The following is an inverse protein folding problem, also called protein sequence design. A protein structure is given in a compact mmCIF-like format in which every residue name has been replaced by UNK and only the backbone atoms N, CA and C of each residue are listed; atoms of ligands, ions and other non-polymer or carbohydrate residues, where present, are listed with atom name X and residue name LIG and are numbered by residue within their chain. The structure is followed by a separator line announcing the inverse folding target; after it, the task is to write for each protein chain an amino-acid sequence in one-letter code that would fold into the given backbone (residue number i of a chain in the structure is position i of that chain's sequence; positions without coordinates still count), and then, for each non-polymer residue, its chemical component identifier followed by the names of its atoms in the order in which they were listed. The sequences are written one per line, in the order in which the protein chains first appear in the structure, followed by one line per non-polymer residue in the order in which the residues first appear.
data_IF_530821384887
#
_entry.id   IF_530821384887
#
_cell.length_a   1.000
_cell.length_b   1.000
_cell.length_c   1.000
_cell.angle_alpha   90.00
_cell.angle_beta   90.00
_cell.angle_gamma   90.00
#
_symmetry.space_group_name_H-M   'P 1'
#
loop_
_entity.id
_entity.type
_entity.pdbx_description
1 polymer ?
#
# COMPACT_ATOMS: atom_id res chain seq x y z
N UNK A 1 72.38 -4.65 29.53
CA UNK A 1 72.92 -4.47 28.05
C UNK A 1 71.90 -5.88 27.11
N UNK A 2 71.78 -5.61 25.79
CA UNK A 2 71.69 -6.37 25.06
C UNK A 2 70.23 -5.93 24.32
N UNK A 3 70.63 -5.16 22.98
CA UNK A 3 69.45 -5.30 21.71
C UNK A 3 69.95 -6.03 20.76
N UNK A 4 69.27 -7.31 19.97
CA UNK A 4 69.07 -6.72 18.66
C UNK A 4 67.47 -7.51 18.02
N UNK A 5 66.50 -6.80 17.32
CA UNK A 5 65.69 -7.42 16.46
C UNK A 5 66.70 -8.71 15.39
N UNK A 6 65.83 -9.26 14.43
CA UNK A 6 64.24 -8.99 13.94
C UNK A 6 63.77 -10.58 13.54
N UNK A 7 62.04 -10.08 12.98
CA UNK A 7 61.99 -11.12 12.05
C UNK A 7 60.66 -12.12 12.32
N UNK A 8 59.56 -11.79 11.77
CA UNK A 8 58.56 -12.84 11.30
C UNK A 8 57.88 -13.95 11.47
N UNK A 9 56.58 -13.58 11.82
CA UNK A 9 55.86 -14.52 10.76
C UNK A 9 54.31 -14.58 11.81
N UNK A 10 53.25 -14.17 11.24
CA UNK A 10 51.99 -14.71 10.21
C UNK A 10 51.36 -15.09 11.71
N UNK A 11 49.89 -15.09 11.26
CA UNK A 11 48.76 -15.63 11.54
C UNK A 11 48.42 -15.54 13.03
N UNK A 12 47.14 -14.58 13.11
CA UNK A 12 45.82 -15.09 13.75
C UNK A 12 45.09 -13.69 13.68
N UNK A 13 44.59 -13.56 12.15
CA UNK A 13 43.30 -12.97 11.64
C UNK A 13 41.87 -13.89 12.51
N UNK A 14 40.85 -13.46 12.66
CA UNK A 14 39.62 -13.94 12.64
C UNK A 14 39.63 -14.75 13.97
N UNK A 15 39.11 -13.96 15.09
CA UNK A 15 38.34 -14.43 16.75
C UNK A 15 37.12 -13.37 16.57
N UNK A 16 36.23 -13.90 16.10
CA UNK A 16 34.61 -14.04 16.48
C UNK A 16 34.77 -12.38 15.94
N UNK A 17 33.40 -12.11 14.85
CA UNK A 17 32.59 -10.74 14.46
C UNK A 17 31.26 -11.14 13.97
N UNK A 18 30.74 -13.05 14.61
CA UNK A 18 30.02 -13.51 13.94
C UNK A 18 28.81 -13.58 14.42
N UNK A 19 28.13 -12.97 15.23
CA UNK A 19 26.70 -12.49 16.03
C UNK A 19 25.84 -11.25 15.66
N UNK A 20 26.16 -10.37 14.69
CA UNK A 20 25.31 -9.50 14.14
C UNK A 20 25.09 -10.20 12.88
N UNK A 21 24.13 -11.24 12.71
CA UNK A 21 23.20 -11.61 11.90
C UNK A 21 22.40 -10.19 11.90
N UNK A 22 22.06 -9.75 10.36
CA UNK A 22 21.15 -8.70 10.44
C UNK A 22 19.99 -9.25 9.97
N UNK A 23 19.09 -9.14 10.72
CA UNK A 23 17.63 -9.67 10.36
C UNK A 23 17.21 -8.58 9.96
N UNK A 24 17.58 -8.46 8.40
CA UNK A 24 17.20 -7.63 7.59
C UNK A 24 16.08 -8.51 6.72
N UNK A 25 14.98 -8.98 7.39
CA UNK A 25 13.96 -9.61 6.79
C UNK A 25 13.23 -9.06 6.31
N UNK A 26 13.55 -8.16 5.14
CA UNK A 26 12.66 -7.73 4.41
C UNK A 26 11.20 -6.73 4.77
N UNK A 27 11.52 -6.06 4.84
CA UNK A 27 10.80 -4.36 4.77
C UNK A 27 11.04 -3.96 3.11
N UNK A 28 10.83 -4.29 2.32
CA UNK A 28 10.84 -4.24 0.92
C UNK A 28 9.63 -5.14 0.06
N UNK A 29 8.99 -4.86 0.87
CA UNK A 29 7.53 -4.22 -0.38
C UNK A 29 7.66 -2.63 -0.73
N UNK A 30 8.47 -2.49 -2.34
CA UNK A 30 8.29 -1.26 -2.63
C UNK A 30 6.60 -0.78 -2.96
N UNK A 31 6.78 0.66 -2.10
CA UNK A 31 5.71 0.90 -1.93
C UNK A 31 5.33 1.17 -3.07
N UNK A 32 4.71 0.81 -4.13
CA UNK A 32 4.51 0.70 -5.51
C UNK A 32 3.04 1.32 -5.87
N UNK A 33 2.58 1.89 -4.51
CA UNK A 33 1.10 2.68 -4.46
C UNK A 33 1.57 3.65 -3.15
N UNK A 34 2.02 5.00 -3.30
CA UNK A 34 1.60 6.03 -2.32
C UNK A 34 0.25 6.37 -2.75
N UNK A 35 -0.88 5.43 -1.93
CA UNK A 35 -2.13 6.19 -2.25
C UNK A 35 -2.70 7.20 -1.10
N UNK A 36 -1.40 8.65 -1.18
CA UNK A 36 -1.63 9.71 -0.28
C UNK A 36 -2.99 10.40 -0.47
N UNK A 37 -3.65 10.13 0.79
CA UNK A 37 -4.96 10.66 0.95
C UNK A 37 -4.41 12.59 1.71
N UNK A 38 -4.53 13.37 0.70
CA UNK A 38 -3.90 14.68 0.78
C UNK A 38 -4.84 15.51 2.04
N UNK A 39 -4.86 15.81 2.79
CA UNK A 39 -5.63 16.49 3.70
C UNK A 39 -6.52 17.99 2.83
N UNK A 40 -7.33 18.33 2.52
CA UNK A 40 -7.87 19.72 2.42
C UNK A 40 -7.36 20.36 3.40
N UNK A 41 -6.95 21.42 2.75
CA UNK A 41 -6.66 22.63 3.11
C UNK A 41 -7.50 24.23 3.30
N UNK A 42 -7.95 24.64 4.29
CA UNK A 42 -8.86 25.81 4.16
C UNK A 42 -8.09 26.87 3.41
N UNK A 43 -9.12 27.63 2.68
CA UNK A 43 -9.09 28.71 1.73
C UNK A 43 -8.28 29.77 2.74
N UNK A 44 -7.24 30.60 2.61
CA UNK A 44 -7.00 31.64 3.38
C UNK A 44 -8.12 33.13 3.26
N UNK A 45 -8.91 32.90 2.26
CA UNK A 45 -9.91 34.18 2.41
C UNK A 45 -11.16 34.05 3.32
N UNK A 46 -11.14 33.16 4.20
CA UNK A 46 -11.54 33.18 5.02
C UNK A 46 -11.53 34.13 6.69
N UNK A 47 -10.01 34.10 6.96
CA UNK A 47 -9.10 35.10 7.86
C UNK A 47 -9.54 36.15 7.05
N UNK A 48 -9.78 36.55 6.22
CA UNK A 48 -9.92 38.04 5.45
C UNK A 48 -11.03 38.52 4.89
N UNK A 49 -12.14 38.84 5.57
CA UNK A 49 -13.31 38.86 4.97
C UNK A 49 -14.06 39.96 5.68
N UNK A 50 -13.25 40.54 6.83
CA UNK A 50 -13.95 41.53 7.66
C UNK A 50 -13.79 42.71 6.64
N UNK A 51 -13.24 43.26 5.66
CA UNK A 51 -13.10 44.42 4.85
C UNK A 51 -13.25 44.38 3.39
N UNK A 52 -13.80 42.86 3.03
CA UNK A 52 -13.77 42.43 1.73
C UNK A 52 -14.61 43.07 1.21
N UNK A 53 -14.77 43.52 -0.42
CA UNK A 53 -15.61 43.79 -1.03
C UNK A 53 -16.19 42.56 -1.48
N UNK A 54 -17.86 42.77 -2.35
CA UNK A 54 -18.30 41.91 -2.51
C UNK A 54 -18.12 40.75 -3.59
N UNK A 55 -17.41 41.27 -4.47
CA UNK A 55 -16.97 40.45 -5.48
C UNK A 55 -16.14 39.52 -4.80
N UNK A 56 -14.89 39.79 -3.74
CA UNK A 56 -14.38 39.08 -2.57
C UNK A 56 -14.69 38.28 -1.95
N UNK A 57 -15.96 38.37 -1.87
CA UNK A 57 -16.88 37.41 -0.75
C UNK A 57 -17.51 36.36 -1.25
N UNK A 58 -17.40 36.71 -2.89
CA UNK A 58 -18.42 35.76 -3.63
C UNK A 58 -17.09 34.69 -4.38
N UNK A 59 -15.70 35.62 -4.77
CA UNK A 59 -15.27 34.62 -5.44
C UNK A 59 -14.71 33.70 -3.80
N UNK A 60 -14.87 33.94 -2.44
CA UNK A 60 -13.99 33.23 -1.42
C UNK A 60 -15.39 31.98 -0.91
N UNK A 61 -16.77 32.39 -1.27
CA UNK A 61 -17.79 31.57 -1.27
C UNK A 61 -17.50 29.96 -2.28
N UNK A 62 -16.97 30.30 -3.67
CA UNK A 62 -16.67 29.55 -4.18
C UNK A 62 -15.88 28.41 -4.12
N UNK A 63 -14.51 29.15 -3.59
CA UNK A 63 -13.45 28.38 -2.64
C UNK A 63 -13.82 27.42 -1.43
N UNK A 64 -15.01 28.35 -0.69
CA UNK A 64 -15.15 27.15 0.26
C UNK A 64 -16.02 26.36 0.01
N UNK A 65 -16.81 26.22 -0.98
CA UNK A 65 -17.84 25.12 -1.32
C UNK A 65 -16.60 24.05 -1.90
N UNK A 66 -15.95 24.68 -2.59
CA UNK A 66 -14.37 23.97 -3.56
C UNK A 66 -13.72 23.16 -2.48
N UNK A 67 -13.63 23.68 -1.29
CA UNK A 67 -13.01 23.20 -0.16
C UNK A 67 -13.71 22.63 0.32
N UNK A 68 -15.36 22.29 0.76
CA UNK A 68 -16.14 21.32 1.39
C UNK A 68 -16.39 19.91 0.19
N UNK A 69 -16.16 20.11 -0.97
CA UNK A 69 -16.20 19.13 -1.62
C UNK A 69 -14.53 18.49 -1.60
N UNK A 70 -13.61 18.97 -1.69
CA UNK A 70 -12.66 18.12 -1.16
C UNK A 70 -12.17 17.63 -0.21
N UNK A 71 -13.09 18.57 1.17
CA UNK A 71 -13.43 17.21 2.43
C UNK A 71 -13.58 16.00 2.05
N UNK A 72 -15.15 15.65 1.29
CA UNK A 72 -16.13 14.93 1.02
C UNK A 72 -14.94 13.68 0.02
N UNK A 73 -14.08 14.12 -0.85
CA UNK A 73 -13.47 13.44 -1.80
C UNK A 73 -12.31 12.62 -0.41
N UNK A 74 -11.56 13.88 0.08
CA UNK A 74 -10.11 13.45 1.03
C UNK A 74 -10.96 12.12 1.90
N UNK A 75 -12.24 11.86 2.71
CA UNK A 75 -12.68 11.03 3.39
C UNK A 75 -13.12 9.75 2.63
N UNK A 76 -13.59 9.68 1.00
CA UNK A 76 -13.52 8.76 0.70
C UNK A 76 -12.23 7.92 -0.10
N UNK A 77 -11.36 8.73 -0.06
CA UNK A 77 -10.08 8.21 -0.15
C UNK A 77 -9.78 7.91 0.89
N UNK A 78 -9.72 7.72 2.10
CA UNK A 78 -9.27 6.93 3.65
C UNK A 78 -10.59 6.22 3.96
N UNK A 79 -11.65 5.88 3.21
CA UNK A 79 -11.92 4.92 3.56
C UNK A 79 -11.93 3.72 2.28
N UNK A 80 -11.58 4.24 1.16
CA UNK A 80 -11.03 3.17 0.09
C UNK A 80 -9.48 2.87 1.05
N UNK A 81 -8.63 2.92 1.46
CA UNK A 81 -7.31 2.82 1.15
C UNK A 81 -7.75 1.75 3.14
N UNK A 82 -8.30 2.25 4.52
CA UNK A 82 -9.00 1.47 5.03
C UNK A 82 -9.38 -0.12 4.61
N UNK A 83 -10.32 0.27 3.93
CA UNK A 83 -10.58 -1.35 3.24
C UNK A 83 -9.68 -1.73 2.63
N UNK A 84 -8.97 -0.67 1.76
CA UNK A 84 -7.60 -2.09 1.26
C UNK A 84 -7.20 -2.74 2.13
N UNK A 85 -6.64 -2.04 2.91
CA UNK A 85 -5.40 -2.66 3.99
C UNK A 85 -5.92 -3.95 4.73
N UNK A 86 -7.48 -3.25 5.17
CA UNK A 86 -8.20 -4.56 5.42
C UNK A 86 -7.82 -6.00 5.27
N UNK A 87 -8.32 -5.81 3.78
CA UNK A 87 -8.58 -6.61 2.60
C UNK A 87 -7.07 -7.32 2.83
N UNK A 88 -5.92 -6.85 2.50
CA UNK A 88 -4.42 -7.05 2.91
C UNK A 88 -4.06 -7.92 4.42
N UNK A 89 -4.29 -7.15 5.29
CA UNK A 89 -4.16 -8.02 6.44
C UNK A 89 -4.83 -8.90 7.16
N UNK A 90 -6.32 -9.11 6.28
CA UNK A 90 -7.10 -10.75 6.13
C UNK A 90 -6.51 -11.24 5.38
N UNK A 91 -5.45 -10.99 4.27
CA UNK A 91 -5.07 -11.94 3.11
C UNK A 91 -3.62 -12.66 3.87
N UNK A 92 -2.91 -11.74 4.58
CA UNK A 92 -1.67 -11.92 5.87
C UNK A 92 -2.27 -12.75 6.40
N UNK A 93 -3.41 -13.04 7.09
CA UNK A 93 -3.69 -13.81 8.70
C UNK A 93 -4.40 -14.99 7.59
N UNK A 94 -5.07 -15.02 6.79
CA UNK A 94 -5.10 -16.29 5.99
C UNK A 94 -3.80 -16.96 5.29
N UNK A 95 -2.90 -16.44 4.78
CA UNK A 95 -1.53 -17.49 4.16
C UNK A 95 -1.33 -17.86 5.65
N UNK A 96 -0.97 -16.86 6.75
CA UNK A 96 -0.45 -17.68 7.76
C UNK A 96 -1.29 -18.62 8.91
N UNK A 97 -2.56 -18.64 8.56
CA UNK A 97 -3.09 -19.82 8.88
C UNK A 97 -3.78 -21.09 8.37
N UNK A 98 -3.44 -21.00 7.18
CA UNK A 98 -3.06 -21.70 6.14
C UNK A 98 -1.87 -22.62 6.57
N UNK A 99 -1.05 -22.23 6.60
CA UNK A 99 0.28 -22.77 6.92
C UNK A 99 0.44 -23.78 7.62
N UNK A 100 -0.57 -23.54 8.36
CA UNK A 100 -0.51 -24.20 10.10
C UNK A 100 -2.10 -25.62 10.11
N UNK A 101 -2.77 -25.16 8.96
CA UNK A 101 -3.97 -25.42 8.67
C UNK A 101 -4.79 -25.78 7.16
N UNK A 102 -4.20 -26.63 6.37
CA UNK A 102 -4.86 -26.51 5.11
C UNK A 102 -6.08 -26.01 5.00
N UNK A 103 -7.04 -26.39 5.62
CA UNK A 103 -8.08 -26.22 5.64
C UNK A 103 -8.68 -24.36 5.29
N UNK A 104 -7.71 -24.02 5.64
CA UNK A 104 -7.89 -22.36 5.84
C UNK A 104 -7.28 -21.59 4.17
N UNK A 105 -6.79 -22.81 3.48
CA UNK A 105 -6.33 -22.49 2.49
C UNK A 105 -7.21 -22.12 1.12
N UNK A 106 -7.14 -20.71 0.18
CA UNK A 106 -8.21 -20.51 -0.42
C UNK A 106 -8.24 -21.64 -1.61
N UNK A 107 -9.50 -21.81 -1.62
CA UNK A 107 -10.09 -23.42 -3.17
C UNK A 107 -10.08 -22.70 -4.47
N UNK A 108 -8.91 -22.76 -4.81
CA UNK A 108 -9.47 -22.73 -6.44
C UNK A 108 -11.13 -22.58 -6.82
N UNK A 109 -10.94 -21.25 -7.57
CA UNK A 109 -12.95 -21.51 -8.21
C UNK A 109 -12.96 -22.61 -8.84
N UNK A 110 -14.07 -23.32 -8.82
CA UNK A 110 -14.67 -24.19 -9.30
C UNK A 110 -14.68 -24.35 -10.98
N UNK A 111 -13.98 -24.64 -11.45
CA UNK A 111 -13.84 -24.61 -13.07
C UNK A 111 -15.79 -24.51 -13.13
N UNK A 112 -15.85 -23.50 -14.23
CA UNK A 112 -17.48 -23.31 -14.69
C UNK A 112 -17.95 -24.67 -15.40
N UNK A 113 -18.68 -24.99 -14.99
CA UNK A 113 -19.31 -26.40 -15.60
C UNK A 113 -20.00 -26.63 -17.14
N UNK A 114 -19.48 -26.91 -18.02
CA UNK A 114 -19.32 -26.99 -19.33
C UNK A 114 -20.98 -27.10 -19.58
N UNK A 115 -21.27 -25.24 -20.16
CA UNK A 115 -22.49 -25.74 -20.78
C UNK A 115 -22.94 -26.50 -21.59
N UNK A 116 -24.55 -26.98 -21.52
CA UNK A 116 -25.18 -27.78 -22.62
C UNK A 116 -25.10 -27.77 -24.10
N UNK A 117 -24.84 -28.33 -24.87
CA UNK A 117 -24.35 -27.79 -26.05
C UNK A 117 -25.88 -27.58 -27.24
N UNK A 118 -26.21 -26.25 -27.60
CA UNK A 118 -27.33 -26.01 -27.77
C UNK A 118 -27.75 -26.73 -29.54
N UNK A 119 -29.01 -27.05 -29.87
CA UNK A 119 -28.87 -28.03 -31.44
C UNK A 119 -28.50 -26.89 -32.36
N UNK A 120 -27.56 -27.37 -33.67
CA UNK A 120 -27.57 -26.56 -34.64
C UNK A 120 -29.22 -26.73 -35.81
N UNK A 121 -29.70 -25.71 -35.67
CA UNK A 121 -30.73 -25.61 -36.72
C UNK A 121 -30.11 -25.95 -38.06
N UNK A 122 -30.13 -27.08 -38.67
CA UNK A 122 -30.27 -27.39 -40.26
C UNK A 122 -31.27 -26.44 -40.71
N UNK A 123 -30.66 -25.82 -41.85
CA UNK A 123 -31.36 -24.94 -42.97
C UNK A 123 -32.07 -25.92 -43.75
N UNK A 124 -32.99 -25.17 -43.93
CA UNK A 124 -34.49 -25.18 -44.70
C UNK A 124 -33.62 -24.76 -46.21
N UNK A 125 -33.61 -25.75 -47.19
CA UNK A 125 -32.87 -25.11 -48.57
C UNK A 125 -34.63 -24.71 -49.57
N UNK A 126 -34.58 -23.78 -49.99
CA UNK A 126 -35.83 -23.50 -50.94
C UNK A 126 -36.20 -24.79 -51.90
#
# INVERSE_FOLDING_TARGET
MKVPHPALRFFACAALAATLAPAASRAQTAFKHFNYCAPPTPPSCVEAVTDASEKKLKDCKTDVERYVASVFAYRGCIAAETERAVREANATIRKMRCARDPAFCPQSPAEPEPAPATPKKRGKKK
#
